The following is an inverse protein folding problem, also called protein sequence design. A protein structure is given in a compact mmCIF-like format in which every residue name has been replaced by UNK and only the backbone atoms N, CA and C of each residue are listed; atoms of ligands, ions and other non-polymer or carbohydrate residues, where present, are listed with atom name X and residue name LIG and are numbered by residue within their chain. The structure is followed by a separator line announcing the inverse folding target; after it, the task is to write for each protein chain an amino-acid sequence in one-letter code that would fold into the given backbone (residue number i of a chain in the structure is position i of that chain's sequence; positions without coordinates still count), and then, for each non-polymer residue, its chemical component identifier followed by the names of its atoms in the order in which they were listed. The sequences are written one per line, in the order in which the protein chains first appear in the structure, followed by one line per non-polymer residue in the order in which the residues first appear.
data_IF_622276939900
#
_entry.id   IF_622276939900
#
_cell.length_a   1.000
_cell.length_b   1.000
_cell.length_c   1.000
_cell.angle_alpha   90.00
_cell.angle_beta   90.00
_cell.angle_gamma   90.00
#
_symmetry.space_group_name_H-M   'P 1'
#
loop_
_entity.id
_entity.type
_entity.pdbx_description
1 polymer ?
#
# COMPACT_ATOMS: atom_id res chain seq x y z
N UNK A 1 -3.15 -71.49 -31.55
CA UNK A 1 -1.72 -71.48 -30.77
C UNK A 1 -0.68 -70.88 -31.73
N UNK A 2 -0.44 -69.58 -31.39
CA UNK A 2 0.75 -68.88 -30.20
C UNK A 2 0.35 -68.11 -30.05
N UNK A 3 0.15 -67.04 -31.29
CA UNK A 3 0.82 -65.32 -31.79
C UNK A 3 -0.30 -64.58 -31.05
N UNK A 4 -1.77 -64.87 -30.95
CA UNK A 4 -2.54 -63.97 -30.87
C UNK A 4 -3.24 -63.87 -29.61
N UNK A 5 -3.04 -64.77 -28.67
CA UNK A 5 -3.69 -64.71 -27.18
C UNK A 5 -2.38 -63.76 -26.42
N UNK A 6 -1.01 -63.79 -26.61
CA UNK A 6 0.36 -63.21 -26.15
C UNK A 6 0.04 -61.20 -26.01
N UNK A 7 -0.93 -60.92 -27.04
CA UNK A 7 -0.88 -59.65 -26.66
C UNK A 7 -2.07 -59.29 -26.03
N UNK A 8 -3.28 -60.11 -25.78
CA UNK A 8 -4.03 -59.89 -24.55
C UNK A 8 -3.87 -60.45 -23.47
N UNK A 9 -3.10 -61.20 -23.41
CA UNK A 9 -2.47 -60.93 -21.98
C UNK A 9 -1.48 -59.99 -21.55
N UNK A 10 -1.02 -59.16 -21.94
CA UNK A 10 0.13 -57.88 -21.90
C UNK A 10 -0.80 -56.82 -21.75
N UNK A 11 -2.19 -56.50 -21.74
CA UNK A 11 -3.14 -55.39 -21.59
C UNK A 11 -4.03 -55.39 -20.37
N UNK A 12 -3.96 -56.77 -19.70
CA UNK A 12 -4.51 -56.86 -18.33
C UNK A 12 -3.76 -57.18 -16.99
N UNK A 13 -2.19 -56.79 -17.28
CA UNK A 13 -1.94 -55.99 -15.80
C UNK A 13 -1.37 -54.94 -15.57
N UNK A 14 -1.76 -54.07 -16.71
CA UNK A 14 -1.43 -52.27 -15.91
C UNK A 14 -2.70 -51.77 -15.36
N UNK A 15 -3.97 -52.54 -14.77
CA UNK A 15 -4.62 -52.04 -13.98
C UNK A 15 -4.93 -51.96 -12.62
N UNK A 16 -3.70 -52.91 -11.44
CA UNK A 16 -3.58 -52.69 -10.65
C UNK A 16 -2.46 -52.45 -9.64
N UNK A 17 -1.89 -51.22 -10.11
CA UNK A 17 -0.88 -50.85 -9.60
C UNK A 17 -0.75 -49.07 -9.26
N UNK A 18 -2.40 -48.58 -8.71
CA UNK A 18 -2.59 -46.78 -8.90
C UNK A 18 -3.49 -46.42 -7.94
N UNK A 19 -3.22 -46.76 -6.42
CA UNK A 19 -3.66 -46.67 -5.43
C UNK A 19 -2.29 -46.51 -4.41
N UNK A 20 -1.76 -46.07 -4.70
CA UNK A 20 -0.88 -44.89 -3.66
C UNK A 20 -1.68 -43.66 -3.54
N UNK A 21 -2.22 -44.21 -2.23
CA UNK A 21 -2.51 -42.42 -1.67
C UNK A 21 -1.76 -42.04 -1.43
N UNK A 22 -1.15 -40.97 -2.01
CA UNK A 22 -0.34 -39.88 -1.49
C UNK A 22 -1.08 -39.05 -2.22
N UNK A 23 -1.87 -38.99 -1.06
CA UNK A 23 -2.80 -37.11 -0.52
C UNK A 23 -1.65 -36.56 -1.14
N UNK A 24 -1.44 -35.87 -2.38
CA UNK A 24 -0.38 -34.42 -1.97
C UNK A 24 -1.09 -33.28 -0.99
N UNK A 25 -2.29 -33.11 -0.35
CA UNK A 25 -2.74 -32.04 0.97
C UNK A 25 -2.98 -33.13 2.02
N UNK A 26 -1.75 -33.04 3.18
CA UNK A 26 -2.08 -33.81 4.68
C UNK A 26 -3.42 -32.71 5.08
N UNK A 27 -4.06 -33.80 5.70
CA UNK A 27 -5.35 -33.58 6.18
C UNK A 27 -5.01 -31.92 7.34
N UNK A 28 -5.00 -30.99 6.98
CA UNK A 28 -4.95 -29.65 7.80
C UNK A 28 -5.91 -29.03 8.55
N UNK A 29 -6.65 -29.48 9.41
CA UNK A 29 -7.74 -29.38 10.26
C UNK A 29 -7.35 -27.74 10.97
N UNK A 30 -8.60 -27.10 10.91
CA UNK A 30 -8.25 -26.15 12.12
C UNK A 30 -7.97 -26.08 13.07
N UNK A 31 -8.05 -27.41 13.95
CA UNK A 31 -7.61 -27.88 15.47
C UNK A 31 -5.76 -27.53 15.27
N UNK A 32 -5.38 -27.11 14.61
CA UNK A 32 -3.79 -27.57 13.56
C UNK A 32 -3.33 -26.05 13.77
N UNK A 33 -4.17 -25.09 13.45
CA UNK A 33 -4.19 -23.60 13.95
C UNK A 33 -3.53 -23.52 15.47
N UNK A 34 -2.87 -22.09 15.37
CA UNK A 34 -2.53 -21.51 16.94
C UNK A 34 -3.67 -20.72 17.05
N UNK A 35 -4.65 -21.06 18.09
CA UNK A 35 -5.45 -20.18 18.88
C UNK A 35 -4.63 -18.80 18.90
N UNK A 36 -5.45 -17.52 18.02
CA UNK A 36 -4.79 -16.06 18.01
C UNK A 36 -5.42 -15.68 18.73
N UNK A 37 -6.97 -15.60 19.18
CA UNK A 37 -7.73 -15.11 19.88
C UNK A 37 -8.82 -15.96 20.77
N UNK A 38 -9.13 -15.26 22.32
CA UNK A 38 -9.81 -16.14 22.74
C UNK A 38 -11.16 -14.66 23.03
N UNK A 39 -12.18 -15.65 23.51
CA UNK A 39 -13.21 -14.44 24.00
C UNK A 39 -13.27 -15.10 25.53
N UNK A 40 -12.99 -13.52 26.45
CA UNK A 40 -12.57 -13.50 27.35
C UNK A 40 -13.53 -12.42 28.49
N UNK A 41 -14.08 -12.96 29.49
CA UNK A 41 -15.06 -11.61 30.20
C UNK A 41 -14.25 -10.95 31.54
N UNK A 42 -14.50 -9.47 30.80
CA UNK A 42 -14.12 -8.58 31.75
C UNK A 42 -14.62 -7.98 32.34
N UNK A 43 -14.45 -7.81 33.68
CA UNK A 43 -15.64 -7.33 34.58
C UNK A 43 -17.09 -8.09 33.96
N UNK A 44 -18.54 -7.56 33.23
CA UNK A 44 -19.86 -7.79 32.98
C UNK A 44 -19.49 -8.43 31.73
N UNK A 45 -18.61 -7.76 30.97
CA UNK A 45 -18.39 -7.14 29.63
C UNK A 45 -17.74 -8.87 28.86
N UNK A 46 -18.37 -9.28 27.73
CA UNK A 46 -17.61 -10.11 26.85
C UNK A 46 -16.74 -9.37 25.85
N UNK A 47 -15.34 -9.71 25.57
CA UNK A 47 -14.39 -8.74 24.98
C UNK A 47 -13.37 -9.65 24.36
N UNK A 48 -12.92 -9.77 23.04
CA UNK A 48 -11.79 -10.60 22.26
C UNK A 48 -10.60 -10.09 22.39
N UNK A 49 -9.89 -10.98 23.23
CA UNK A 49 -8.31 -10.95 23.58
C UNK A 49 -7.69 -11.86 22.44
N UNK A 50 -7.18 -10.55 21.40
CA UNK A 50 -5.85 -11.08 20.47
C UNK A 50 -4.40 -11.27 21.21
N UNK A 51 -3.77 -12.30 21.03
CA UNK A 51 -2.39 -12.29 20.84
C UNK A 51 -1.89 -12.52 19.84
N UNK A 52 -1.16 -11.07 19.45
CA UNK A 52 -0.63 -10.72 18.56
C UNK A 52 0.89 -11.31 18.48
N UNK A 53 1.46 -11.88 18.87
CA UNK A 53 2.86 -12.91 19.50
C UNK A 53 2.45 -13.94 18.57
N UNK A 54 1.17 -14.83 18.87
CA UNK A 54 0.99 -15.61 18.25
C UNK A 54 0.51 -16.04 16.06
N UNK A 55 0.36 -14.16 15.86
CA UNK A 55 0.07 -14.48 14.43
C UNK A 55 1.35 -14.34 13.80
N UNK A 56 1.87 -15.31 13.45
CA UNK A 56 3.28 -15.88 12.73
C UNK A 56 2.75 -15.50 11.48
N UNK A 57 1.56 -15.39 11.00
CA UNK A 57 1.54 -15.75 9.18
C UNK A 57 1.89 -13.93 8.70
N UNK A 58 2.37 -14.25 7.10
CA UNK A 58 3.29 -13.02 6.57
C UNK A 58 2.21 -13.28 5.52
N UNK A 59 2.03 -12.12 5.23
CA UNK A 59 0.84 -11.66 4.28
C UNK A 59 2.13 -10.93 3.25
N UNK A 60 1.88 -11.55 2.04
CA UNK A 60 2.97 -10.97 0.84
C UNK A 60 2.12 -10.15 -0.23
N UNK A 61 1.55 -8.75 0.31
CA UNK A 61 0.80 -8.39 -0.91
C UNK A 61 1.62 -6.99 -1.98
N UNK A 62 1.69 -7.66 -3.14
CA UNK A 62 2.64 -6.95 -3.55
C UNK A 62 1.65 -5.33 -3.67
N UNK A 63 3.23 -4.27 -4.32
CA UNK A 63 2.48 -3.24 -4.58
C UNK A 63 1.31 -3.19 -5.53
N UNK A 64 1.70 -3.73 -6.86
CA UNK A 64 0.42 -4.03 -7.93
C UNK A 64 -0.73 -4.30 -7.42
N UNK A 65 -0.90 -5.00 -6.10
CA UNK A 65 -2.27 -5.28 -5.90
C UNK A 65 -3.08 -3.84 -5.12
N UNK A 66 -2.39 -2.88 -4.62
CA UNK A 66 -2.60 -1.81 -4.04
C UNK A 66 -2.71 -0.38 -5.18
N UNK A 67 -2.21 -0.65 -5.86
CA UNK A 67 -1.62 0.48 -7.13
C UNK A 67 -2.06 0.34 -8.86
N UNK A 68 -2.71 1.27 -9.47
CA UNK A 68 -2.94 0.52 -11.03
C UNK A 68 -1.65 0.88 -11.23
N UNK A 69 -1.11 2.70 -11.25
CA UNK A 69 0.33 3.02 -12.00
C UNK A 69 1.10 3.62 -10.88
N UNK A 70 1.74 4.09 -11.14
CA UNK A 70 2.83 4.70 -10.44
C UNK A 70 4.09 6.31 -11.14
N UNK A 71 4.13 7.03 -10.55
CA UNK A 71 4.91 8.26 -11.56
C UNK A 71 6.13 8.48 -10.64
N UNK A 72 7.37 8.47 -10.91
CA UNK A 72 8.31 9.51 -10.54
C UNK A 72 8.15 10.31 -11.04
N UNK A 73 7.81 11.97 -10.34
CA UNK A 73 8.23 13.43 -11.04
C UNK A 73 9.33 13.69 -10.10
N UNK A 74 10.38 14.28 -10.95
CA UNK A 74 11.99 15.10 -10.30
C UNK A 74 11.53 16.14 -10.29
N UNK A 75 11.33 16.79 -8.97
CA UNK A 75 10.87 18.89 -9.11
C UNK A 75 12.32 19.61 -9.73
N UNK A 76 11.61 20.66 -10.11
CA UNK A 76 12.80 21.72 -10.29
C UNK A 76 13.81 22.16 -9.73
N UNK A 77 15.25 22.41 -10.00
CA UNK A 77 16.40 21.82 -9.46
C UNK A 77 16.84 23.92 -9.53
N UNK A 78 16.25 23.99 -9.72
CA UNK A 78 16.01 26.18 -9.94
C UNK A 78 16.42 25.92 -7.95
N UNK A 79 17.60 27.03 -7.79
CA UNK A 79 17.48 27.65 -6.12
C UNK A 79 16.51 27.76 -6.00
N UNK A 80 15.50 28.87 -6.49
CA UNK A 80 13.91 29.47 -6.28
C UNK A 80 12.90 28.09 -6.10
N UNK A 81 13.24 27.14 -6.62
CA UNK A 81 12.35 26.07 -6.40
C UNK A 81 12.79 25.42 -5.74
N UNK A 82 14.12 25.02 -4.19
CA UNK A 82 14.23 24.47 -4.07
C UNK A 82 13.47 24.23 -2.42
N UNK A 83 13.03 22.45 -2.55
CA UNK A 83 12.38 22.40 -1.25
C UNK A 83 12.82 21.23 -0.54
N UNK A 84 12.77 21.04 0.65
CA UNK A 84 13.07 20.25 2.01
C UNK A 84 11.45 19.32 2.23
N UNK A 85 11.34 17.98 1.82
CA UNK A 85 9.85 17.10 2.01
C UNK A 85 9.67 16.99 3.49
N UNK A 86 8.81 17.90 3.74
CA UNK A 86 7.68 18.02 5.07
C UNK A 86 5.89 17.60 4.70
N UNK A 87 5.77 18.52 3.93
CA UNK A 87 4.61 18.53 3.36
C UNK A 87 4.03 18.58 1.65
N UNK A 88 3.33 17.88 1.03
CA UNK A 88 3.00 17.02 0.13
C UNK A 88 1.51 17.55 -0.18
N UNK A 89 0.98 18.39 -1.25
CA UNK A 89 -0.57 18.64 -1.27
C UNK A 89 -0.32 18.20 -3.13
N UNK A 90 -1.71 17.25 -3.59
CA UNK A 90 -1.65 16.75 -4.93
C UNK A 90 -2.35 16.91 -5.49
N UNK A 91 -2.93 17.57 -6.27
CA UNK A 91 -4.40 17.48 -6.96
C UNK A 91 -3.93 17.27 -8.63
N UNK A 92 -5.27 17.09 -9.30
CA UNK A 92 -5.09 16.52 -10.60
C UNK A 92 -3.50 17.55 -10.75
N UNK A 93 -3.69 19.10 -11.60
CA UNK A 93 -2.75 19.61 -11.97
C UNK A 93 -1.74 20.23 -11.50
N UNK A 94 -1.55 20.38 -9.83
CA UNK A 94 -0.82 20.50 -9.32
C UNK A 94 0.14 19.37 -8.27
N UNK A 95 1.06 20.43 -7.88
CA UNK A 95 1.61 20.05 -6.52
C UNK A 95 2.16 20.89 -5.67
N UNK A 96 1.98 21.22 -4.98
CA UNK A 96 1.92 22.21 -3.30
C UNK A 96 3.12 21.31 -2.57
N UNK A 97 4.16 22.27 -2.00
CA UNK A 97 4.98 21.64 -1.03
C UNK A 97 5.59 22.77 -0.30
N UNK A 98 5.27 22.91 1.13
CA UNK A 98 5.80 23.54 1.96
C UNK A 98 6.45 22.64 3.16
N UNK A 99 7.29 23.91 4.24
CA UNK A 99 7.97 23.20 5.38
C UNK A 99 7.57 24.02 6.26
N UNK A 100 6.24 24.12 7.01
CA UNK A 100 6.06 24.71 8.56
C UNK A 100 6.43 26.11 8.33
N UNK A 101 7.67 26.72 9.20
CA UNK A 101 7.81 27.69 9.41
C UNK A 101 9.15 28.24 8.19
N UNK A 102 10.00 26.99 7.82
CA UNK A 102 10.96 27.37 6.88
C UNK A 102 11.30 27.49 5.42
N UNK A 103 10.04 26.75 4.59
CA UNK A 103 9.95 26.83 3.28
C UNK A 103 8.66 27.60 3.09
N UNK A 104 8.49 28.78 2.17
CA UNK A 104 7.58 29.31 1.80
C UNK A 104 6.71 27.64 0.94
N UNK A 105 4.96 28.26 0.46
CA UNK A 105 4.50 27.19 -0.28
C UNK A 105 5.32 27.26 -1.64
N UNK A 106 5.47 26.42 -2.23
CA UNK A 106 6.32 26.27 -3.51
C UNK A 106 5.16 25.61 -4.07
N UNK A 107 4.55 25.80 -5.44
CA UNK A 107 4.13 24.97 -6.58
C UNK A 107 4.67 24.68 -7.96
N UNK A 108 4.13 23.45 -7.97
CA UNK A 108 4.69 22.64 -9.36
C UNK A 108 4.05 22.07 -9.93
N UNK A 109 4.00 22.21 -11.58
CA UNK A 109 2.51 21.30 -12.19
C UNK A 109 3.26 19.88 -11.70
N UNK A 110 2.41 18.90 -12.75
CA UNK A 110 2.77 17.06 -12.32
C UNK A 110 3.75 17.15 -12.77
N UNK A 111 4.46 17.65 -13.86
CA UNK A 111 5.78 17.19 -14.28
C UNK A 111 7.01 17.83 -13.68
N UNK A 112 6.78 18.19 -12.42
CA UNK A 112 7.71 18.60 -11.19
C UNK A 112 8.65 20.30 -11.59
N UNK A 113 7.57 20.84 -12.91
CA UNK A 113 8.46 22.14 -13.07
C UNK A 113 7.64 23.49 -11.56
N UNK A 114 8.73 23.99 -11.04
CA UNK A 114 8.79 25.13 -10.89
C UNK A 114 7.77 25.78 -11.45
N UNK A 115 6.88 26.20 -10.79
CA UNK A 115 6.00 27.81 -11.31
C UNK A 115 6.22 29.17 -10.72
N UNK A 116 5.95 29.08 -8.77
CA UNK A 116 5.80 30.17 -8.05
C UNK A 116 5.93 29.85 -6.91
N UNK A 117 6.05 30.70 -5.59
CA UNK A 117 6.05 30.58 -4.42
C UNK A 117 4.57 31.34 -4.51
N UNK A 118 3.91 31.00 -3.56
CA UNK A 118 2.60 31.42 -2.81
C UNK A 118 2.85 32.18 -1.35
N UNK A 119 3.02 33.66 -1.17
CA UNK A 119 2.79 34.09 -0.40
C UNK A 119 4.69 34.32 0.08
N UNK A 120 5.04 34.63 1.25
CA UNK A 120 6.45 34.31 1.86
C UNK A 120 6.43 34.42 3.73
N UNK A 121 7.48 33.94 3.64
CA UNK A 121 7.48 34.16 5.85
C UNK A 121 7.97 34.98 6.04
N UNK A 122 6.78 35.41 6.89
CA UNK A 122 7.07 37.04 7.64
C UNK A 122 5.45 37.14 8.46
N UNK A 123 5.44 38.42 9.16
CA UNK A 123 4.75 38.88 9.75
C UNK A 123 4.00 39.90 8.83
N UNK A 124 3.99 40.51 7.76
CA UNK A 124 3.88 41.38 7.06
C UNK A 124 2.33 41.13 6.29
N UNK A 125 1.72 41.90 5.57
CA UNK A 125 0.71 41.59 4.68
C UNK A 125 0.90 41.33 3.44
N UNK A 126 0.18 39.92 3.43
CA UNK A 126 0.28 38.59 2.68
C UNK A 126 1.53 37.58 3.19
N UNK A 127 2.17 37.11 4.26
CA UNK A 127 2.86 36.66 4.94
C UNK A 127 2.21 35.81 5.95
N UNK A 128 3.15 34.77 6.31
CA UNK A 128 2.93 34.04 7.50
C UNK A 128 4.46 32.91 7.52
N UNK A 129 3.71 33.09 9.39
CA UNK A 129 4.74 32.65 10.06
C UNK A 129 5.19 30.92 9.98
N UNK A 130 4.01 30.12 9.65
CA UNK A 130 3.59 29.12 9.60
C UNK A 130 2.47 28.40 8.91
N UNK A 131 2.52 27.34 8.51
CA UNK A 131 1.13 26.66 7.31
C UNK A 131 1.41 24.99 8.50
N UNK A 132 0.17 25.05 9.21
CA UNK A 132 -0.29 24.01 9.15
C UNK A 132 -0.92 22.83 8.35
N UNK A 133 -1.61 23.60 8.13
CA UNK A 133 -2.23 23.11 6.54
C UNK A 133 -2.28 23.61 5.04
N UNK A 134 -2.68 22.73 3.80
CA UNK A 134 -2.69 23.83 2.97
C UNK A 134 -3.99 23.01 1.98
N UNK A 135 -5.29 23.46 0.88
CA UNK A 135 -5.60 22.94 0.29
C UNK A 135 -5.99 23.92 -1.31
N UNK A 136 -5.43 23.25 -2.25
CA UNK A 136 -5.36 23.75 -3.82
C UNK A 136 -7.05 23.42 -4.38
N UNK A 137 -7.97 24.62 -4.28
CA UNK A 137 -9.35 24.63 -4.86
C UNK A 137 -9.01 24.81 -6.72
N UNK A 138 -8.29 24.03 -7.57
CA UNK A 138 -8.03 24.46 -8.93
C UNK A 138 -9.33 24.94 -9.40
N UNK A 139 -10.79 24.71 -9.32
CA UNK A 139 -12.00 25.31 -9.94
C UNK A 139 -12.19 26.87 -9.37
N UNK A 140 -11.85 27.18 -8.32
CA UNK A 140 -11.99 28.66 -8.15
C UNK A 140 -10.62 29.54 -8.20
N UNK A 141 -9.74 28.66 -8.20
CA UNK A 141 -8.71 29.14 -8.65
C UNK A 141 -7.57 30.22 -7.66
N UNK A 142 -8.00 29.03 -6.63
CA UNK A 142 -7.33 29.42 -5.11
C UNK A 142 -6.30 28.34 -4.23
N UNK A 143 -5.65 29.12 -3.48
CA UNK A 143 -5.22 28.35 -2.79
C UNK A 143 -5.73 28.49 -1.16
N UNK A 144 -5.80 27.46 -0.48
CA UNK A 144 -6.00 27.71 1.02
C UNK A 144 -4.56 27.56 2.08
N UNK A 145 -4.51 28.66 2.58
CA UNK A 145 -3.51 28.35 3.60
C UNK A 145 -4.12 28.43 5.22
N UNK A 146 -3.43 27.37 5.57
CA UNK A 146 -3.58 27.32 7.49
C UNK A 146 -3.22 28.16 8.40
N UNK A 147 -2.66 29.10 8.34
CA UNK A 147 -1.14 29.69 9.27
C UNK A 147 -1.53 29.02 10.91
#
# INVERSE_FOLDING_TARGET
MKVRQILYSFLAVSLLGACSDTDPSGNFSLNDCPQVAIRQLVGNDSVVVCNLDLIKDTLNIPLSQLINDFKIIKLDSKDEALVKSYFTHITDNYIGVYSGRMIPYKLFDKEGNFLRTIGSIGQGPNEYTLIYDSQIDEKNKRVYLLP
#
